data_IF_126121982277
#
_entry.id   IF_126121982277
#
_cell.length_a   1.000
_cell.length_b   1.000
_cell.length_c   1.000
_cell.angle_alpha   90.00
_cell.angle_beta   90.00
_cell.angle_gamma   90.00
#
_symmetry.space_group_name_H-M   'P 1'
#
loop_
_entity.id
_entity.type
_entity.pdbx_description
1 polymer ?
#
# COMPACT_ATOMS: atom_id res chain seq x y z
N UNK A 1 -2.11 -13.73 -33.05
CA UNK A 1 -3.93 -14.67 -32.83
C UNK A 1 -4.08 -16.20 -31.99
N UNK A 2 -3.96 -16.31 -31.18
CA UNK A 2 -4.30 -17.69 -30.53
C UNK A 2 -4.16 -17.71 -28.70
N UNK A 3 -5.21 -18.03 -27.66
CA UNK A 3 -4.49 -18.11 -26.14
C UNK A 3 -4.50 -17.36 -25.58
N UNK A 4 -5.68 -16.19 -25.59
CA UNK A 4 -6.50 -15.11 -24.57
C UNK A 4 -8.03 -15.97 -24.39
N UNK A 5 -8.16 -17.51 -24.82
CA UNK A 5 -9.38 -18.22 -25.04
C UNK A 5 -9.45 -18.45 -23.53
N UNK A 6 -10.34 -17.30 -22.95
CA UNK A 6 -11.42 -18.05 -21.92
C UNK A 6 -10.46 -18.46 -20.65
N UNK A 7 -10.74 -17.98 -19.52
CA UNK A 7 -10.75 -17.72 -18.18
C UNK A 7 -11.86 -17.01 -17.59
N UNK A 8 -12.69 -17.28 -18.08
CA UNK A 8 -14.29 -17.24 -16.94
C UNK A 8 -14.36 -18.44 -15.78
N UNK A 9 -14.24 -17.82 -14.31
CA UNK A 9 -14.60 -19.03 -14.03
C UNK A 9 -15.85 -18.87 -13.58
N UNK A 10 -16.13 -20.32 -14.22
CA UNK A 10 -17.90 -20.44 -13.79
C UNK A 10 -18.01 -20.91 -12.37
N UNK A 11 -19.06 -19.99 -12.44
CA UNK A 11 -19.76 -19.90 -10.55
C UNK A 11 -20.49 -21.22 -10.00
N UNK A 12 -19.82 -21.84 -9.28
CA UNK A 12 -20.05 -23.24 -8.91
C UNK A 12 -20.79 -22.83 -7.67
N UNK A 13 -21.88 -22.35 -7.49
CA UNK A 13 -22.76 -21.75 -6.47
C UNK A 13 -22.66 -22.73 -5.05
N UNK A 14 -22.19 -22.86 -4.05
CA UNK A 14 -22.26 -23.85 -2.95
C UNK A 14 -21.93 -22.87 -1.91
N UNK A 15 -22.99 -23.05 -1.08
CA UNK A 15 -23.30 -22.91 0.12
C UNK A 15 -23.07 -22.13 0.99
N UNK A 16 -22.24 -20.60 0.33
CA UNK A 16 -22.36 -19.84 1.48
C UNK A 16 -22.33 -18.09 0.44
N UNK A 17 -23.54 -17.54 0.75
CA UNK A 17 -23.97 -16.54 -0.27
C UNK A 17 -22.55 -15.04 -0.59
N UNK A 18 -21.37 -15.60 -1.24
CA UNK A 18 -20.38 -14.61 -1.40
C UNK A 18 -21.06 -13.54 -2.61
N UNK A 19 -21.44 -11.98 -2.61
CA UNK A 19 -21.76 -11.31 -3.35
C UNK A 19 -20.92 -11.36 -4.84
N UNK A 20 -21.40 -11.63 -5.68
CA UNK A 20 -20.69 -11.79 -7.15
C UNK A 20 -20.16 -10.88 -7.27
N UNK A 21 -20.75 -9.68 -7.35
CA UNK A 21 -19.70 -8.32 -7.57
C UNK A 21 -18.77 -7.94 -6.63
N UNK A 22 -18.61 -8.48 -5.60
CA UNK A 22 -17.51 -7.64 -3.89
C UNK A 22 -16.26 -8.76 -4.02
N UNK A 23 -16.74 -10.11 -4.57
CA UNK A 23 -15.41 -11.02 -4.12
C UNK A 23 -14.76 -11.24 -5.47
N UNK A 24 -13.46 -10.98 -5.91
CA UNK A 24 -12.67 -11.12 -7.12
C UNK A 24 -11.59 -11.87 -6.38
N UNK A 25 -11.08 -13.06 -7.01
CA UNK A 25 -9.76 -13.90 -6.40
C UNK A 25 -8.41 -12.54 -6.12
N UNK A 26 -8.43 -11.79 -6.66
CA UNK A 26 -7.26 -10.62 -6.30
C UNK A 26 -7.43 -9.90 -5.36
N UNK A 27 -8.84 -9.72 -4.90
CA UNK A 27 -9.62 -9.15 -3.40
C UNK A 27 -9.14 -9.92 -2.33
N UNK A 28 -9.35 -11.13 -2.40
CA UNK A 28 -9.08 -12.75 -1.14
C UNK A 28 -7.95 -12.17 -0.61
N UNK A 29 -8.15 -12.23 1.17
CA UNK A 29 -7.29 -12.13 1.45
C UNK A 29 -6.00 -13.00 1.40
N UNK A 30 -5.07 -12.60 1.55
CA UNK A 30 -3.41 -13.12 1.31
C UNK A 30 -3.29 -14.56 1.91
N UNK A 31 -3.40 -16.09 2.03
CA UNK A 31 -3.46 -16.89 2.67
C UNK A 31 -1.81 -16.31 3.63
N UNK A 32 -1.38 -17.17 4.35
CA UNK A 32 -0.09 -17.03 5.43
C UNK A 32 1.36 -17.87 4.94
N UNK A 33 0.82 -18.87 3.37
CA UNK A 33 2.24 -19.41 3.15
C UNK A 33 2.39 -18.52 1.82
N UNK A 34 1.61 -17.75 1.67
CA UNK A 34 1.57 -17.02 -0.10
C UNK A 34 2.45 -15.40 0.86
N UNK A 35 3.36 -15.16 1.48
CA UNK A 35 3.59 -14.26 2.66
C UNK A 35 5.21 -14.32 2.46
N UNK A 36 5.98 -14.30 1.41
CA UNK A 36 7.03 -14.85 1.50
C UNK A 36 8.20 -13.46 1.63
N UNK A 37 7.97 -12.63 1.89
CA UNK A 37 8.80 -11.07 2.21
C UNK A 37 9.08 -10.89 3.43
N UNK A 38 10.28 -11.34 3.44
CA UNK A 38 11.13 -10.95 5.07
C UNK A 38 11.41 -9.44 4.91
N UNK A 39 11.91 -9.22 6.30
CA UNK A 39 12.08 -7.67 6.72
C UNK A 39 13.60 -6.81 5.76
N UNK A 40 14.36 -7.82 5.19
CA UNK A 40 14.90 -7.66 3.89
C UNK A 40 14.25 -7.15 2.52
N UNK A 41 13.52 -7.54 2.40
CA UNK A 41 12.69 -7.11 0.96
C UNK A 41 11.71 -5.88 1.00
N UNK A 42 11.09 -5.53 2.40
CA UNK A 42 10.73 -4.15 3.01
C UNK A 42 11.84 -3.04 3.15
N UNK A 43 12.75 -3.73 3.52
CA UNK A 43 14.11 -2.66 3.64
C UNK A 43 14.50 -2.11 2.22
N UNK A 44 14.60 -3.25 1.23
CA UNK A 44 14.82 -3.16 -0.33
C UNK A 44 13.76 -1.56 -0.89
N UNK A 45 12.46 -2.16 -1.04
CA UNK A 45 11.54 -1.76 -1.30
C UNK A 45 11.66 -0.14 -1.01
N UNK A 46 11.86 -0.02 0.65
CA UNK A 46 11.70 1.70 0.97
C UNK A 46 13.17 1.95 0.65
N UNK A 47 14.01 1.49 0.85
CA UNK A 47 15.67 2.29 0.16
C UNK A 47 15.68 3.03 -1.17
N UNK A 48 14.31 2.29 -1.97
CA UNK A 48 14.20 2.30 -3.08
C UNK A 48 13.37 3.61 -3.15
N UNK A 49 12.47 4.00 -2.53
CA UNK A 49 11.55 4.80 -2.19
C UNK A 49 12.15 6.53 -2.28
N UNK A 50 13.13 6.26 -1.01
CA UNK A 50 13.78 7.07 -1.15
C UNK A 50 14.73 7.74 -1.89
N UNK A 51 15.77 6.76 -2.58
CA UNK A 51 16.48 7.46 -3.42
C UNK A 51 15.85 7.52 -5.02
N UNK A 52 14.45 9.04 -4.73
CA UNK A 52 13.97 9.93 -5.68
C UNK A 52 14.76 11.11 -5.90
N UNK A 53 14.78 11.37 -7.22
CA UNK A 53 14.67 12.97 -7.78
C UNK A 53 14.47 13.76 -7.02
N UNK A 54 13.10 13.84 -6.36
CA UNK A 54 11.93 14.54 -5.83
C UNK A 54 12.74 14.65 -4.34
N UNK A 55 13.33 13.42 -3.88
CA UNK A 55 14.00 13.67 -1.95
C UNK A 55 15.06 14.46 -2.15
N UNK A 56 16.06 13.89 -3.13
CA UNK A 56 17.58 14.95 -3.07
C UNK A 56 16.99 16.51 -3.72
N UNK A 57 16.09 16.87 -4.65
CA UNK A 57 15.78 17.96 -4.85
C UNK A 57 15.05 18.86 -3.55
N UNK A 58 14.29 18.10 -2.86
CA UNK A 58 13.84 18.68 -1.88
C UNK A 58 15.03 18.93 -0.70
N UNK A 59 15.78 18.19 -0.46
CA UNK A 59 17.03 18.55 0.30
C UNK A 59 18.03 19.26 0.10
N UNK A 60 18.21 19.50 -1.44
CA UNK A 60 19.04 20.93 -1.87
C UNK A 60 18.51 22.21 -2.12
N UNK A 61 16.71 21.85 -2.05
CA UNK A 61 15.91 23.16 -1.83
C UNK A 61 16.04 23.49 -0.41
N UNK A 62 16.08 23.04 0.61
CA UNK A 62 16.15 22.94 2.22
C UNK A 62 17.68 24.15 2.28
N UNK A 63 18.43 23.28 1.88
CA UNK A 63 19.98 24.08 1.39
C UNK A 63 20.13 25.32 0.85
N UNK A 64 19.71 25.70 -0.11
CA UNK A 64 18.97 26.91 -1.02
C UNK A 64 18.64 27.75 0.00
N UNK A 65 17.17 27.38 0.48
CA UNK A 65 16.58 28.41 1.59
C UNK A 65 17.55 28.88 3.04
N UNK A 66 18.69 28.31 2.72
CA UNK A 66 19.76 28.83 4.03
C UNK A 66 19.62 27.96 5.48
N UNK A 67 18.66 26.74 4.94
CA UNK A 67 19.10 26.29 6.64
C UNK A 67 19.96 25.36 6.80
N UNK A 68 20.63 25.21 8.23
CA UNK A 68 21.52 24.53 8.91
C UNK A 68 21.24 23.19 8.36
N UNK A 69 22.53 22.79 8.11
CA UNK A 69 22.50 20.73 7.81
C UNK A 69 22.22 20.13 8.91
N UNK A 70 22.64 20.69 10.32
CA UNK A 70 22.11 19.88 11.57
C UNK A 70 20.68 19.67 11.77
N UNK A 71 20.17 21.50 11.75
CA UNK A 71 18.99 21.42 11.77
C UNK A 71 18.21 20.21 10.63
N UNK A 72 18.84 20.19 9.45
CA UNK A 72 18.19 19.86 8.83
C UNK A 72 17.74 18.01 8.82
N UNK A 73 19.56 17.51 9.17
CA UNK A 73 19.42 16.20 9.80
C UNK A 73 18.39 16.08 10.88
N UNK A 74 18.26 16.61 11.76
CA UNK A 74 17.63 16.59 13.22
C UNK A 74 15.83 16.36 12.65
N UNK A 75 15.47 17.29 11.66
CA UNK A 75 14.53 17.36 11.13
C UNK A 75 13.85 15.98 10.42
N UNK A 76 14.83 15.70 9.28
CA UNK A 76 14.72 14.34 8.78
C UNK A 76 14.55 13.50 9.65
N UNK A 77 15.52 13.43 10.45
CA UNK A 77 15.43 12.31 11.64
C UNK A 77 14.25 11.98 12.19
N UNK A 78 13.27 12.55 13.11
CA UNK A 78 12.61 13.33 13.77
C UNK A 78 11.20 12.77 12.98
N UNK A 79 11.11 13.28 11.20
CA UNK A 79 10.49 12.79 10.27
C UNK A 79 10.37 11.13 10.44
N UNK A 80 11.36 10.53 10.35
CA UNK A 80 11.98 9.81 9.93
C UNK A 80 11.28 8.35 10.82
N UNK A 81 11.49 9.20 12.17
CA UNK A 81 10.90 8.17 13.47
C UNK A 81 9.15 8.39 13.49
N UNK A 82 8.70 9.89 13.47
CA UNK A 82 7.31 9.78 13.20
C UNK A 82 6.68 9.05 11.88
N UNK A 83 7.17 9.18 10.82
CA UNK A 83 6.72 8.25 9.80
C UNK A 83 6.55 6.70 10.20
N UNK A 84 7.69 6.43 10.62
CA UNK A 84 7.88 4.64 10.89
C UNK A 84 6.74 4.43 11.51
N UNK A 85 6.47 5.17 13.10
CA UNK A 85 5.38 5.17 13.74
C UNK A 85 4.61 4.93 13.27
N UNK A 86 3.85 6.01 12.00
CA UNK A 86 2.58 6.62 11.05
C UNK A 86 1.99 4.83 10.45
N UNK A 87 2.95 4.53 9.76
CA UNK A 87 3.23 3.57 8.65
C UNK A 87 3.15 2.22 9.20
N UNK A 88 3.87 1.77 10.59
CA UNK A 88 3.63 0.62 11.17
C UNK A 88 1.86 0.57 12.10
N UNK A 89 1.57 2.05 12.01
CA UNK A 89 0.28 1.89 13.11
C UNK A 89 -0.74 1.37 11.80
N UNK A 90 -0.38 2.13 10.68
CA UNK A 90 -1.46 1.96 9.59
C UNK A 90 -1.88 1.03 9.01
N UNK A 91 -0.04 -0.01 9.04
CA UNK A 91 0.20 -1.17 8.59
C UNK A 91 -0.41 -2.71 9.29
N UNK A 92 -0.93 -2.19 10.66
CA UNK A 92 -0.85 -2.96 11.49
C UNK A 92 -2.08 -3.99 11.22
N UNK A 93 -3.42 -3.29 10.73
CA UNK A 93 -4.79 -3.73 10.15
C UNK A 93 -4.31 -4.57 9.04
N UNK A 94 -3.30 -4.16 7.66
CA UNK A 94 -3.01 -5.19 6.51
C UNK A 94 -2.35 -6.31 6.69
N UNK A 95 -1.28 -6.30 8.08
CA UNK A 95 -0.64 -7.38 8.63
C UNK A 95 -1.44 -8.39 8.81
N UNK A 96 -2.09 -8.28 9.70
CA UNK A 96 -3.08 -9.51 10.43
C UNK A 96 -3.88 -9.80 10.02
N UNK A 97 -4.92 -9.06 9.39
CA UNK A 97 -5.70 -9.11 8.33
C UNK A 97 -5.63 -9.95 7.18
N UNK A 98 -4.41 -9.61 6.38
CA UNK A 98 -4.16 -9.59 4.42
C UNK A 98 -4.71 -9.51 3.40
N UNK A 99 -6.05 -8.15 4.18
CA UNK A 99 -7.13 -7.57 3.17
C UNK A 99 -6.59 -6.44 2.84
N UNK A 100 -6.56 -6.19 1.26
CA UNK A 100 -6.00 -5.43 0.44
C UNK A 100 -6.99 -3.94 0.87
N UNK A 101 -5.77 -3.02 0.87
CA UNK A 101 -5.96 -1.94 0.86
C UNK A 101 -7.91 -1.09 0.26
N UNK A 102 -7.82 -1.60 -0.96
CA UNK A 102 -9.54 -1.41 -1.41
C UNK A 102 -11.00 -1.78 -0.09
N UNK A 103 -10.51 -3.19 0.62
CA UNK A 103 -11.70 -3.46 0.68
C UNK A 103 -11.12 -3.25 2.27
N UNK A 104 -10.46 -2.51 2.77
CA UNK A 104 -10.16 -2.10 4.14
C UNK A 104 -11.10 -0.73 4.28
N UNK A 105 -10.26 0.16 3.10
CA UNK A 105 -10.92 1.02 2.72
C UNK A 105 -12.87 1.36 3.16
N UNK A 106 -13.36 0.38 2.73
CA UNK A 106 -14.84 0.16 2.65
C UNK A 106 -15.50 -0.39 4.13
N UNK A 107 -14.30 -0.07 4.87
CA UNK A 107 -14.74 0.46 6.50
C UNK A 107 -15.23 1.96 6.60
N UNK A 108 -14.35 2.44 6.51
CA UNK A 108 -14.35 4.19 6.12
C UNK A 108 -15.54 4.44 5.02
N UNK A 109 -15.37 3.89 3.87
CA UNK A 109 -16.14 4.68 2.57
C UNK A 109 -18.01 4.14 2.28
N UNK A 110 -17.46 2.73 2.84
CA UNK A 110 -19.08 1.98 2.52
C UNK A 110 -18.46 1.71 0.89
N UNK A 111 -19.12 0.38 0.64
CA UNK A 111 -18.88 -0.31 -0.78
C UNK A 111 -18.76 0.87 -1.74
N UNK A 112 -19.67 1.79 -2.16
CA UNK A 112 -19.46 2.49 -3.27
C UNK A 112 -18.45 3.77 -2.98
N UNK A 113 -18.54 4.32 -2.12
CA UNK A 113 -17.42 5.48 -1.52
C UNK A 113 -15.88 4.98 -1.49
N UNK A 114 -16.14 3.88 -1.47
CA UNK A 114 -14.13 3.03 -1.78
C UNK A 114 -13.62 3.40 -2.90
N UNK A 115 -14.32 3.62 -4.22
CA UNK A 115 -13.90 4.02 -5.08
C UNK A 115 -13.01 5.05 -5.47
N UNK A 116 -13.74 6.62 -4.34
CA UNK A 116 -12.82 7.41 -4.13
C UNK A 116 -11.46 7.79 -3.78
N UNK A 117 -11.30 7.17 -2.80
CA UNK A 117 -9.81 6.66 -2.19
C UNK A 117 -8.78 5.87 -3.10
N UNK A 118 -9.74 4.72 -3.48
CA UNK A 118 -8.40 4.18 -4.72
C UNK A 118 -8.53 5.00 -6.13
N UNK A 119 -9.65 5.75 -6.79
CA UNK A 119 -9.42 6.97 -7.72
C UNK A 119 -8.41 7.49 -7.28
N UNK A 120 -8.45 8.44 -6.09
CA UNK A 120 -7.35 9.40 -5.75
C UNK A 120 -5.60 8.70 -5.67
N UNK A 121 -5.84 7.66 -5.49
CA UNK A 121 -4.49 6.87 -5.03
C UNK A 121 -3.76 6.23 -6.29
N UNK A 122 -4.89 6.01 -7.16
CA UNK A 122 -4.42 5.70 -8.36
C UNK A 122 -4.41 6.02 -9.55
N UNK A 123 -4.83 7.80 -9.85
CA UNK A 123 -4.50 8.27 -10.64
C UNK A 123 -3.06 8.97 -10.35
#
# INVERSE_FOLDING_TARGET
MTALEDRRPSARTDGTATSSGLYTYDLAPTKREGRRWGAYNVFTLWANDVHSLGNYAFAIGLFALGLNVWGILAAFALASVLLFLLLTLSGFMGHKTGVPFPVMSRIAFGIRGAKIPAAVRGA
#
